data_IF_316195582578
#
_entry.id   IF_316195582578
#
_cell.length_a   1.000
_cell.length_b   1.000
_cell.length_c   1.000
_cell.angle_alpha   90.00
_cell.angle_beta   90.00
_cell.angle_gamma   90.00
#
_symmetry.space_group_name_H-M   'P 1'
#
loop_
_entity.id
_entity.type
_entity.pdbx_description
1 polymer ?
#
# COMPACT_ATOMS: atom_id res chain seq x y z
N UNK A 1 13.93 27.38 3.40
CA UNK A 1 13.61 26.38 4.37
C UNK A 1 13.25 26.64 5.85
N UNK A 2 12.32 26.27 6.65
CA UNK A 2 12.30 26.76 7.88
C UNK A 2 12.91 25.36 8.75
N UNK A 3 12.97 24.91 10.27
CA UNK A 3 13.51 23.92 10.46
C UNK A 3 12.12 22.67 10.36
N UNK A 4 10.87 23.52 10.55
CA UNK A 4 9.72 22.50 10.48
C UNK A 4 9.33 21.82 8.77
N UNK A 5 9.66 22.48 7.75
CA UNK A 5 9.38 22.51 6.17
C UNK A 5 10.97 20.60 6.50
N UNK A 6 11.88 21.43 6.81
CA UNK A 6 13.07 20.15 7.14
C UNK A 6 12.33 19.01 7.48
N UNK A 7 11.98 19.26 8.46
CA UNK A 7 11.65 17.61 9.34
C UNK A 7 10.52 17.25 8.68
N UNK A 8 9.42 17.56 8.64
CA UNK A 8 8.29 16.82 7.33
C UNK A 8 8.81 16.39 6.32
N UNK A 9 9.59 16.67 5.70
CA UNK A 9 10.41 16.32 4.15
C UNK A 9 11.12 15.02 4.92
N UNK A 10 11.76 15.10 5.75
CA UNK A 10 12.74 13.94 6.42
C UNK A 10 11.80 12.89 7.03
N UNK A 11 10.93 13.42 7.63
CA UNK A 11 9.48 12.23 7.80
C UNK A 11 8.99 10.96 6.94
N UNK A 12 9.03 12.62 5.94
CA UNK A 12 8.31 11.79 3.96
C UNK A 12 9.35 10.67 3.86
N UNK A 13 10.82 10.78 4.11
CA UNK A 13 11.61 9.96 3.78
C UNK A 13 11.95 9.18 4.42
N UNK A 14 11.43 8.95 5.50
CA UNK A 14 11.69 7.84 6.87
C UNK A 14 10.57 7.03 6.72
N UNK A 15 9.33 7.48 6.25
CA UNK A 15 8.26 6.55 5.89
C UNK A 15 8.66 5.95 4.77
N UNK A 16 9.32 6.44 3.82
CA UNK A 16 9.36 5.74 2.70
C UNK A 16 10.40 4.73 2.48
N UNK A 17 11.35 4.72 3.73
CA UNK A 17 12.83 4.08 3.51
C UNK A 17 12.38 2.67 3.39
N UNK A 18 12.80 1.28 2.99
CA UNK A 18 12.58 -0.05 2.54
C UNK A 18 13.46 -0.75 3.93
N UNK A 19 13.41 -0.34 5.05
CA UNK A 19 14.37 -0.28 6.29
C UNK A 19 12.62 0.03 7.38
N UNK A 20 12.04 0.69 6.48
CA UNK A 20 10.62 1.19 7.80
C UNK A 20 10.31 -0.02 8.01
N UNK A 21 9.99 -0.31 9.42
CA UNK A 21 9.66 -1.70 9.85
C UNK A 21 8.35 -2.09 9.91
N UNK A 22 7.82 -2.34 8.66
CA UNK A 22 6.19 -2.34 8.06
C UNK A 22 6.02 -3.58 8.22
N UNK A 23 6.90 -5.04 7.27
CA UNK A 23 7.42 -5.83 7.18
C UNK A 23 6.65 -6.83 6.06
N UNK A 24 5.81 -5.31 5.09
CA UNK A 24 5.45 -5.43 3.73
C UNK A 24 5.89 -5.78 2.89
N UNK A 25 7.66 -5.51 2.85
CA UNK A 25 8.60 -6.26 1.59
C UNK A 25 8.91 -7.34 1.82
N UNK A 26 8.52 -8.11 2.35
CA UNK A 26 8.64 -9.77 2.57
C UNK A 26 7.40 -10.62 2.24
N UNK A 27 5.90 -9.62 1.03
CA UNK A 27 5.46 -9.89 0.44
C UNK A 27 5.47 -10.10 -1.08
N UNK A 28 5.59 -11.46 -1.66
CA UNK A 28 5.30 -11.57 -3.66
C UNK A 28 4.75 -10.67 -3.64
N UNK A 29 3.47 -10.12 -3.72
CA UNK A 29 2.30 -9.92 -4.38
C UNK A 29 2.26 -10.96 -5.95
N UNK A 30 2.00 -12.39 -5.43
CA UNK A 30 1.87 -12.90 -6.86
C UNK A 30 3.26 -13.42 -7.43
N UNK A 31 4.26 -12.69 -7.69
CA UNK A 31 5.81 -12.92 -8.56
C UNK A 31 5.95 -14.43 -8.49
N UNK A 32 6.04 -14.63 -6.92
CA UNK A 32 6.60 -16.16 -7.10
C UNK A 32 5.50 -17.08 -7.45
N UNK A 33 4.39 -17.14 -7.89
CA UNK A 33 3.10 -17.57 -8.45
C UNK A 33 3.25 -17.68 -9.75
N UNK A 34 3.31 -16.83 -10.53
CA UNK A 34 3.28 -16.52 -11.94
C UNK A 34 4.84 -16.90 -12.45
N UNK A 35 5.96 -17.04 -11.73
CA UNK A 35 6.83 -17.37 -12.24
C UNK A 35 7.02 -18.96 -12.03
N UNK A 36 6.04 -19.46 -10.97
CA UNK A 36 6.64 -20.66 -10.75
C UNK A 36 5.49 -21.65 -12.00
N UNK A 37 4.50 -21.13 -12.78
CA UNK A 37 3.63 -21.18 -13.63
C UNK A 37 3.72 -20.66 -15.20
N UNK A 38 5.44 -20.22 -15.30
CA UNK A 38 5.84 -19.93 -16.37
C UNK A 38 5.42 -18.55 -16.87
N UNK A 39 4.52 -18.01 -16.27
CA UNK A 39 4.47 -16.51 -17.07
C UNK A 39 5.14 -15.58 -17.17
N UNK A 40 5.93 -15.65 -15.87
CA UNK A 40 7.38 -14.27 -16.08
C UNK A 40 8.51 -15.13 -16.98
N UNK A 41 8.58 -14.20 -18.14
CA UNK A 41 9.71 -15.01 -18.89
C UNK A 41 11.23 -14.01 -19.11
N UNK A 42 10.70 -12.93 -18.48
CA UNK A 42 11.64 -11.97 -18.48
C UNK A 42 11.26 -10.84 -18.15
N UNK A 43 11.97 -9.31 -18.20
CA UNK A 43 11.75 -8.25 -17.70
C UNK A 43 10.66 -7.64 -17.79
N UNK A 44 10.30 -7.87 -19.62
CA UNK A 44 8.43 -6.99 -19.87
C UNK A 44 7.89 -7.43 -19.18
N UNK A 45 7.42 -9.16 -18.76
CA UNK A 45 6.67 -9.64 -18.35
C UNK A 45 6.63 -9.06 -16.79
N UNK A 46 7.70 -8.77 -16.06
CA UNK A 46 7.80 -8.53 -14.54
C UNK A 46 7.11 -6.46 -15.00
N UNK A 47 7.79 -6.07 -15.81
CA UNK A 47 7.07 -4.52 -15.99
C UNK A 47 5.65 -4.48 -15.75
N UNK A 48 5.24 -5.48 -16.74
CA UNK A 48 3.46 -5.58 -17.04
C UNK A 48 3.46 -5.76 -16.02
N UNK A 49 3.21 -6.80 -15.07
CA UNK A 49 3.15 -6.84 -13.36
C UNK A 49 2.91 -5.84 -12.64
N UNK A 50 4.33 -5.22 -12.43
CA UNK A 50 3.89 -3.98 -12.12
C UNK A 50 3.29 -2.81 -12.38
N UNK A 51 2.83 -2.80 -13.81
CA UNK A 51 1.78 -1.63 -14.48
C UNK A 51 0.50 -2.14 -13.77
N UNK A 52 0.44 -3.55 -13.97
CA UNK A 52 -1.18 -3.68 -13.27
C UNK A 52 -1.55 -3.63 -12.06
N UNK A 53 -0.64 -3.83 -11.07
CA UNK A 53 -0.84 -3.92 -9.92
C UNK A 53 -0.61 -2.39 -10.01
N UNK A 54 -0.12 -1.47 -10.05
CA UNK A 54 0.13 0.17 -9.82
C UNK A 54 -1.52 0.48 -10.47
N UNK A 55 -2.10 0.27 -11.85
CA UNK A 55 -3.25 0.77 -12.58
C UNK A 55 -4.21 0.05 -11.72
N UNK A 56 -4.41 -1.06 -11.36
CA UNK A 56 -5.36 -1.52 -11.06
C UNK A 56 -5.78 -1.86 -9.62
N UNK A 57 -4.54 -2.09 -8.83
CA UNK A 57 -4.91 -2.56 -7.10
C UNK A 57 -4.22 -0.85 -6.47
N UNK A 58 -3.39 -0.47 -6.42
CA UNK A 58 -3.03 0.58 -5.90
C UNK A 58 -3.56 1.91 -6.24
N UNK A 59 -3.58 2.42 -7.19
CA UNK A 59 -4.29 3.36 -7.88
C UNK A 59 -5.87 3.28 -7.28
N UNK A 60 -6.41 2.49 -7.77
CA UNK A 60 -7.58 2.53 -7.89
C UNK A 60 -8.42 2.02 -6.34
N UNK A 61 -7.51 1.48 -5.01
CA UNK A 61 -7.85 1.24 -4.34
C UNK A 61 -7.04 1.70 -2.86
N UNK A 62 -5.93 1.45 -2.81
CA UNK A 62 -4.90 2.14 -1.55
C UNK A 62 -4.66 3.81 -1.91
N UNK A 63 -4.58 4.17 -2.55
CA UNK A 63 -4.65 5.80 -3.16
C UNK A 63 -5.58 6.75 -2.86
N UNK A 64 -6.93 5.75 -3.23
CA UNK A 64 -7.95 6.43 -3.06
C UNK A 64 -8.46 6.48 -1.28
N UNK A 65 -8.06 5.22 -0.61
CA UNK A 65 -8.15 4.98 0.84
C UNK A 65 -7.45 5.85 1.77
N UNK A 66 -6.41 5.89 0.89
CA UNK A 66 -5.12 7.21 1.53
C UNK A 66 -5.80 8.70 1.85
N UNK A 67 -5.86 8.69 0.22
CA UNK A 67 -6.90 10.35 -0.17
C UNK A 67 -7.64 10.57 1.12
N UNK A 68 -8.89 9.68 1.01
CA UNK A 68 -9.92 9.88 1.72
C UNK A 68 -10.00 9.82 3.26
N UNK A 69 -8.99 9.05 4.07
CA UNK A 69 -8.58 8.66 4.54
C UNK A 69 -8.20 10.21 5.32
N UNK A 70 -7.21 10.91 4.34
CA UNK A 70 -6.25 11.88 4.87
C UNK A 70 -6.84 13.10 4.81
N UNK A 71 -7.88 13.18 3.85
CA UNK A 71 -9.15 14.58 3.96
C UNK A 71 -9.98 14.61 4.52
N UNK A 72 -10.50 13.19 5.49
CA UNK A 72 -11.39 13.23 6.73
C UNK A 72 -10.79 13.60 8.08
N UNK A 73 -9.08 13.08 8.14
CA UNK A 73 -8.01 13.01 9.32
C UNK A 73 -8.41 14.89 9.41
N UNK A 74 -8.46 15.49 8.27
CA UNK A 74 -8.06 17.27 8.38
C UNK A 74 -9.44 17.84 8.82
N UNK A 75 -10.47 17.35 8.37
CA UNK A 75 -11.79 18.03 9.15
C UNK A 75 -12.18 17.16 10.55
N UNK A 76 -11.22 15.81 11.02
CA UNK A 76 -11.81 14.83 11.88
C UNK A 76 -12.77 14.33 12.09
N UNK A 77 -13.22 14.14 10.83
CA UNK A 77 -14.15 13.01 10.53
C UNK A 77 -13.82 11.01 10.52
N UNK A 78 -14.17 10.90 11.74
CA UNK A 78 -13.67 9.44 12.29
C UNK A 78 -14.20 8.64 11.39
N UNK A 79 -15.57 9.11 11.59
CA UNK A 79 -16.54 8.23 11.12
C UNK A 79 -16.03 7.48 9.65
N UNK A 80 -15.98 8.57 8.47
CA UNK A 80 -15.54 8.36 7.36
C UNK A 80 -14.19 8.03 7.23
N UNK A 81 -13.18 8.07 8.28
CA UNK A 81 -12.31 7.33 8.26
C UNK A 81 -12.07 5.61 8.58
N UNK A 82 -12.90 5.41 9.55
CA UNK A 82 -12.93 3.88 9.79
C UNK A 82 -13.65 3.26 8.74
N UNK A 83 -14.68 3.72 8.06
CA UNK A 83 -15.57 3.23 6.88
C UNK A 83 -14.92 3.34 5.36
N UNK A 84 -13.39 3.86 5.63
CA UNK A 84 -12.64 3.71 4.12
C UNK A 84 -11.94 3.17 4.20
N UNK A 85 -11.46 2.62 5.89
CA UNK A 85 -10.79 1.21 6.17
C UNK A 85 -11.27 -0.06 6.13
N UNK A 86 -12.77 0.03 6.71
CA UNK A 86 -13.68 -1.22 6.65
C UNK A 86 -14.05 -1.50 4.63
N UNK A 87 -13.66 -0.63 4.08
CA UNK A 87 -14.13 -0.84 2.55
C UNK A 87 -12.38 -1.74 2.08
N UNK A 88 -11.57 -0.66 2.37
CA UNK A 88 -9.59 -1.40 2.23
C UNK A 88 -9.89 -2.99 2.54
N UNK A 89 -10.35 -3.09 3.61
CA UNK A 89 -10.30 -4.55 4.21
C UNK A 89 -10.95 -5.16 3.13
N UNK A 90 -12.43 -5.47 2.98
CA UNK A 90 -13.21 -6.09 2.50
C UNK A 90 -12.87 -6.32 0.98
N UNK A 91 -12.49 -5.50 -0.01
CA UNK A 91 -11.81 -5.29 -0.90
C UNK A 91 -10.90 -6.16 -0.99
N UNK A 92 -10.11 -7.03 -0.35
CA UNK A 92 -8.73 -7.68 -0.32
C UNK A 92 -9.44 -8.96 0.18
N UNK A 93 -9.87 -10.31 -0.75
CA UNK A 93 -10.94 -10.98 -0.63
C UNK A 93 -9.92 -12.06 -0.09
N UNK A 94 -8.65 -12.62 -0.33
CA UNK A 94 -7.80 -13.62 0.24
C UNK A 94 -7.39 -13.07 1.41
N UNK A 95 -7.62 -14.22 2.30
CA UNK A 95 -7.01 -13.95 4.01
C UNK A 95 -6.17 -13.47 4.07
N UNK A 96 -4.83 -13.99 3.40
CA UNK A 96 -3.30 -14.11 3.80
C UNK A 96 -3.01 -12.81 3.13
N UNK A 97 -3.54 -12.00 2.05
CA UNK A 97 -3.25 -10.51 1.72
C UNK A 97 -4.58 -9.63 2.99
N UNK A 98 -5.15 -10.01 3.21
CA UNK A 98 -5.89 -9.48 4.18
C UNK A 98 -5.29 -9.17 5.50
N UNK A 99 -4.47 -10.53 6.04
CA UNK A 99 -3.76 -10.57 7.25
C UNK A 99 -2.83 -9.65 6.91
N UNK A 100 -2.14 -10.02 6.04
CA UNK A 100 -0.68 -9.31 6.27
C UNK A 100 -1.28 -7.54 6.03
N UNK A 101 -1.92 -7.02 5.30
CA UNK A 101 -2.27 -5.69 5.48
C UNK A 101 -2.67 -5.59 6.60
N UNK A 102 -3.62 -6.07 7.33
CA UNK A 102 -3.79 -5.52 8.83
C UNK A 102 -2.29 -5.76 9.88
N UNK A 103 -1.53 -6.60 9.56
CA UNK A 103 -0.81 -6.71 10.13
C UNK A 103 0.73 -5.27 10.21
N UNK A 104 0.86 -5.39 8.59
CA UNK A 104 1.55 -4.25 8.74
C UNK A 104 0.85 -2.67 9.02
N UNK A 105 -0.56 -2.45 9.28
CA UNK A 105 -0.89 -1.16 9.61
C UNK A 105 -0.71 -1.13 11.61
N UNK A 106 -0.67 -2.14 11.79
CA UNK A 106 -0.58 -2.24 13.29
C UNK A 106 1.01 -2.05 13.58
N UNK A 107 1.93 -2.11 13.17
CA UNK A 107 3.28 -1.88 13.64
C UNK A 107 3.51 -0.35 13.49
#
# INVERSE_FOLDING_TARGET
MNTDEINEELAVMQLSDSFFPTGLYATSNGLEFLFSNNEIKGLEDIKNMIKVNIEQQIGPSDCIALSYAFTNAEKKDFKEIIQADEIAFIMKPIKEIRKASVNSGIQ
#
